data_IF_475227009510
#
_entry.id   IF_475227009510
#
_cell.length_a   1.000
_cell.length_b   1.000
_cell.length_c   1.000
_cell.angle_alpha   90.00
_cell.angle_beta   90.00
_cell.angle_gamma   90.00
#
_symmetry.space_group_name_H-M   'P 1'
#
loop_
_entity.id
_entity.type
_entity.pdbx_description
1 polymer ?
#
# COMPACT_ATOMS: atom_id res chain seq x y z
N UNK A 1 16.79 -7.90 -33.58
CA UNK A 1 16.99 -6.49 -33.21
C UNK A 1 16.57 -6.78 -31.52
N UNK A 2 16.94 -6.80 -30.60
CA UNK A 2 17.06 -6.72 -28.89
C UNK A 2 15.77 -6.10 -28.43
N UNK A 3 14.91 -5.69 -28.88
CA UNK A 3 13.83 -4.84 -28.24
C UNK A 3 12.68 -5.51 -28.78
N UNK A 4 12.55 -6.59 -29.47
CA UNK A 4 11.46 -6.92 -30.16
C UNK A 4 10.68 -7.23 -28.99
N UNK A 5 11.32 -8.26 -28.01
CA UNK A 5 10.39 -8.77 -27.02
C UNK A 5 10.28 -8.05 -25.70
N UNK A 6 10.65 -6.73 -25.89
CA UNK A 6 10.25 -6.03 -24.65
C UNK A 6 9.01 -5.60 -24.42
N UNK A 7 7.91 -6.36 -23.69
CA UNK A 7 6.74 -6.40 -23.19
C UNK A 7 7.26 -5.88 -21.82
N UNK A 8 6.75 -4.21 -21.98
CA UNK A 8 6.60 -3.19 -20.77
C UNK A 8 5.17 -3.64 -19.96
N UNK A 9 4.58 -4.46 -20.57
CA UNK A 9 3.04 -4.31 -19.95
C UNK A 9 2.31 -5.91 -20.58
N UNK A 10 2.30 -6.36 -19.23
CA UNK A 10 1.32 -7.95 -19.43
C UNK A 10 0.58 -7.87 -20.32
N UNK A 11 0.68 -9.24 -20.85
CA UNK A 11 0.14 -9.26 -22.40
C UNK A 11 -1.46 -8.97 -21.83
N UNK A 12 -2.03 -9.06 -22.80
CA UNK A 12 -3.73 -8.98 -22.98
C UNK A 12 -3.96 -9.73 -22.65
N UNK A 13 -5.00 -10.66 -21.91
CA UNK A 13 -5.41 -12.08 -21.96
C UNK A 13 -6.81 -11.80 -22.91
N UNK A 14 -6.84 -13.21 -23.30
CA UNK A 14 -7.96 -13.20 -24.48
C UNK A 14 -9.64 -12.84 -23.60
N UNK A 15 -9.14 -13.66 -22.61
CA UNK A 15 -10.62 -13.51 -22.27
C UNK A 15 -10.17 -13.52 -20.79
N UNK A 16 -11.05 -12.82 -19.57
CA UNK A 16 -11.09 -12.79 -18.41
C UNK A 16 -12.02 -13.76 -18.03
N UNK A 17 -11.92 -14.55 -16.42
CA UNK A 17 -13.03 -15.08 -15.51
C UNK A 17 -14.04 -13.60 -15.28
N UNK A 18 -15.38 -14.39 -15.24
CA UNK A 18 -16.24 -13.39 -15.15
C UNK A 18 -17.04 -13.61 -13.21
N UNK A 19 -16.74 -13.06 -12.66
CA UNK A 19 -17.23 -12.96 -11.18
C UNK A 19 -19.01 -13.24 -10.89
N UNK A 20 -19.41 -13.72 -10.35
CA UNK A 20 -21.14 -14.09 -9.72
C UNK A 20 -21.18 -12.82 -8.75
N UNK A 21 -20.15 -12.54 -8.43
CA UNK A 21 -20.10 -11.47 -7.23
C UNK A 21 -20.73 -9.91 -7.89
N UNK A 22 -19.60 -9.70 -8.95
CA UNK A 22 -19.62 -8.49 -9.57
C UNK A 22 -20.66 -7.54 -9.26
N UNK A 23 -21.91 -7.81 -9.35
CA UNK A 23 -23.30 -7.42 -9.13
C UNK A 23 -23.50 -6.78 -7.67
N UNK A 24 -23.38 -7.92 -6.41
CA UNK A 24 -22.76 -8.22 -5.30
C UNK A 24 -22.25 -7.00 -4.76
N UNK A 25 -21.12 -7.21 -5.22
CA UNK A 25 -20.23 -6.28 -4.81
C UNK A 25 -19.90 -4.80 -5.05
N UNK A 26 -20.40 -4.91 -6.54
CA UNK A 26 -20.25 -3.11 -7.17
C UNK A 26 -21.11 -2.18 -6.12
N UNK A 27 -20.18 -1.10 -5.87
CA UNK A 27 -20.39 0.36 -5.12
C UNK A 27 -20.40 -0.39 -3.42
N UNK A 28 -20.29 -1.47 -3.13
CA UNK A 28 -20.37 -1.60 -1.67
C UNK A 28 -18.92 -1.35 -1.14
N UNK A 29 -18.91 -0.47 -0.12
CA UNK A 29 -18.57 -0.41 1.13
C UNK A 29 -17.18 -1.45 1.94
N UNK A 30 -16.15 -1.31 1.36
CA UNK A 30 -15.41 -2.77 2.67
C UNK A 30 -14.34 -1.72 3.15
N UNK A 31 -14.56 -1.90 4.59
CA UNK A 31 -14.19 -0.81 5.53
C UNK A 31 -12.90 -2.01 6.49
N UNK A 32 -11.96 -1.46 6.62
CA UNK A 32 -11.29 -2.52 7.30
C UNK A 32 -11.55 -3.02 8.74
N UNK A 33 -11.24 -4.04 9.02
CA UNK A 33 -11.87 -4.28 10.14
C UNK A 33 -10.54 -3.87 11.74
N UNK A 34 -9.87 -3.59 11.33
CA UNK A 34 -8.64 -2.95 12.37
C UNK A 34 -7.57 -2.23 11.70
N UNK A 35 -7.43 -1.43 12.49
CA UNK A 35 -5.95 -0.24 12.14
C UNK A 35 -5.05 -1.25 11.45
N UNK A 36 -4.51 -0.47 10.29
CA UNK A 36 -3.34 -1.09 9.67
C UNK A 36 -2.19 -0.58 9.14
N UNK A 37 -1.40 -0.66 9.17
CA UNK A 37 0.08 0.24 9.15
C UNK A 37 0.18 1.11 7.54
N UNK A 38 -0.69 0.75 6.59
CA UNK A 38 -1.08 1.30 5.19
C UNK A 38 -2.05 2.52 5.66
N UNK A 39 -2.38 2.80 6.80
CA UNK A 39 -3.99 3.54 7.51
C UNK A 39 -5.56 3.58 6.81
N UNK A 40 -5.18 2.23 5.89
CA UNK A 40 -6.70 2.14 4.91
C UNK A 40 -7.41 2.11 5.97
N UNK A 41 -8.60 2.84 5.67
CA UNK A 41 -10.00 3.13 6.75
C UNK A 41 -11.29 2.01 5.34
N UNK A 42 -10.98 2.08 4.89
CA UNK A 42 -11.90 1.96 3.37
C UNK A 42 -11.50 1.71 2.40
N UNK A 43 -12.53 0.52 1.14
CA UNK A 43 -12.24 0.71 -0.40
C UNK A 43 -13.88 0.29 -0.96
N UNK A 44 -13.96 1.02 -2.39
CA UNK A 44 -14.95 0.51 -2.67
C UNK A 44 -14.34 0.27 -4.48
N UNK A 45 -15.09 -0.83 -5.02
CA UNK A 45 -15.03 -0.85 -6.56
C UNK A 45 -16.32 -1.09 -7.27
N UNK A 46 -16.22 -0.12 -8.62
CA UNK A 46 -17.61 0.21 -9.39
C UNK A 46 -16.89 -0.84 -10.57
N UNK A 47 -18.47 -1.47 -10.70
CA UNK A 47 -18.11 -1.91 -11.81
C UNK A 47 -19.44 -1.63 -13.02
N UNK A 48 -19.45 -0.30 -12.76
CA UNK A 48 -20.33 0.24 -13.61
C UNK A 48 -20.93 -0.28 -15.28
N UNK A 49 -22.01 -0.29 -15.99
CA UNK A 49 -22.03 -1.24 -17.27
C UNK A 49 -22.31 -0.01 -18.23
N UNK A 50 -21.87 -0.45 -19.36
CA UNK A 50 -22.01 0.79 -21.05
C UNK A 50 -20.53 1.65 -20.47
N UNK A 51 -19.72 1.70 -19.41
CA UNK A 51 -17.94 2.61 -19.61
C UNK A 51 -17.08 1.59 -19.67
N UNK A 52 -15.80 1.82 -20.59
CA UNK A 52 -14.98 0.68 -20.70
C UNK A 52 -13.77 1.04 -19.30
N UNK A 53 -14.01 1.27 -18.27
CA UNK A 53 -13.41 1.19 -16.97
C UNK A 53 -14.31 0.93 -15.85
N UNK A 54 -13.53 0.51 -14.98
CA UNK A 54 -14.18 0.13 -13.20
C UNK A 54 -13.24 0.87 -12.50
N UNK A 55 -14.03 1.17 -11.22
CA UNK A 55 -13.46 2.20 -10.39
C UNK A 55 -13.29 1.59 -9.20
N UNK A 56 -12.04 1.84 -8.82
CA UNK A 56 -11.24 1.35 -7.45
C UNK A 56 -11.24 2.94 -6.70
N UNK A 57 -11.84 2.85 -5.61
CA UNK A 57 -11.58 4.26 -4.46
C UNK A 57 -10.57 3.64 -3.68
N UNK A 58 -9.95 4.32 -2.85
CA UNK A 58 -9.45 3.51 -1.91
C UNK A 58 -9.19 4.91 -0.84
N UNK A 59 -9.66 4.94 0.98
CA UNK A 59 -9.49 6.03 1.39
C UNK A 59 -8.67 5.39 2.57
N UNK A 60 -7.93 6.32 2.70
CA UNK A 60 -6.60 5.62 3.73
C UNK A 60 -6.56 7.66 4.69
N UNK A 61 -5.62 7.18 5.64
CA UNK A 61 -5.05 8.13 6.34
C UNK A 61 -4.94 9.76 5.43
N UNK A 62 -4.25 9.71 4.28
CA UNK A 62 -4.03 10.87 3.59
C UNK A 62 -5.29 11.16 2.40
N UNK A 63 -6.36 10.32 2.82
CA UNK A 63 -7.90 11.03 2.41
C UNK A 63 -7.85 9.74 1.17
N UNK A 64 -9.64 10.36 0.12
CA UNK A 64 -9.94 10.16 -0.83
C UNK A 64 -9.21 9.85 -2.09
N UNK A 65 -8.67 8.48 -2.55
CA UNK A 65 -8.15 7.83 -3.91
C UNK A 65 -9.29 7.42 -5.09
N UNK A 66 -8.66 7.41 -6.15
CA UNK A 66 -9.38 7.05 -7.33
C UNK A 66 -8.49 6.27 -8.32
N UNK A 67 -8.69 5.16 -8.71
CA UNK A 67 -7.96 4.37 -9.85
C UNK A 67 -9.02 3.98 -10.93
N UNK A 68 -9.07 4.68 -12.13
CA UNK A 68 -9.76 3.86 -13.90
C UNK A 68 -9.40 2.81 -14.08
N UNK A 69 -9.63 1.61 -14.04
CA UNK A 69 -9.20 0.18 -14.04
C UNK A 69 -10.01 0.12 -15.62
N UNK A 70 -8.89 -0.28 -16.57
CA UNK A 70 -9.56 -0.49 -17.96
C UNK A 70 -9.96 -2.38 -17.94
N UNK A 71 -11.01 -2.26 -18.58
CA UNK A 71 -12.18 -3.61 -18.52
C UNK A 71 -11.77 -4.51 -19.72
N UNK A 72 -11.83 -5.91 -19.36
CA UNK A 72 -11.94 -6.50 -20.53
C UNK A 72 -10.69 -6.73 -21.24
N UNK A 73 -9.65 -7.29 -20.45
CA UNK A 73 -8.13 -7.03 -20.02
C UNK A 73 -7.33 -6.17 -21.06
N UNK A 74 -7.95 -5.20 -21.08
CA UNK A 74 -7.67 -3.40 -21.44
C UNK A 74 -6.98 -2.75 -20.90
N UNK A 75 -5.97 -1.62 -21.55
CA UNK A 75 -5.43 -0.80 -20.17
C UNK A 75 -6.40 0.68 -20.29
N UNK A 76 -6.11 1.36 -19.03
CA UNK A 76 -6.98 2.83 -19.20
C UNK A 76 -6.01 3.94 -18.43
N UNK A 77 -5.86 4.63 -19.38
CA UNK A 77 -4.79 5.80 -18.53
C UNK A 77 -5.51 6.57 -17.42
N UNK A 78 -5.06 6.89 -16.56
CA UNK A 78 -5.59 7.96 -15.35
C UNK A 78 -4.63 8.74 -14.31
N UNK A 79 -4.99 9.61 -13.93
CA UNK A 79 -4.22 10.34 -12.88
C UNK A 79 -4.97 9.61 -11.36
N UNK A 80 -3.85 9.23 -10.44
CA UNK A 80 -3.90 8.99 -9.33
C UNK A 80 -3.36 9.48 -8.32
N UNK A 81 -3.76 9.84 -6.97
CA UNK A 81 -3.29 10.46 -5.59
C UNK A 81 -2.92 8.96 -5.12
N UNK A 82 -3.16 7.81 -4.79
CA UNK A 82 -2.92 6.57 -4.00
C UNK A 82 -1.43 6.35 -3.75
N UNK A 83 -1.54 6.22 -2.31
CA UNK A 83 -0.45 6.01 -1.61
C UNK A 83 0.54 5.11 -1.81
N UNK A 84 1.68 5.63 -1.45
CA UNK A 84 2.11 4.32 -3.09
C UNK A 84 4.27 3.96 -1.92
N UNK A 85 4.19 5.43 -1.10
CA UNK A 85 5.41 5.46 -0.55
C UNK A 85 6.17 4.09 0.01
N UNK A 86 5.78 3.40 0.82
CA UNK A 86 6.03 2.04 1.59
C UNK A 86 5.96 0.88 0.27
N UNK A 87 5.64 0.71 -0.96
CA UNK A 87 6.12 0.15 -2.19
C UNK A 87 7.05 0.86 -3.05
N UNK A 88 7.31 2.06 -2.70
CA UNK A 88 7.69 3.21 -4.00
C UNK A 88 9.05 3.70 -3.82
N UNK A 89 10.10 2.74 -2.64
CA UNK A 89 11.41 3.69 -2.27
C UNK A 89 11.13 5.02 -1.80
N UNK A 90 9.83 5.15 -0.85
CA UNK A 90 9.43 6.48 -0.36
C UNK A 90 8.99 7.45 -1.04
N UNK A 91 8.60 7.19 -2.27
CA UNK A 91 8.27 8.18 -3.64
C UNK A 91 6.88 7.93 -3.20
N UNK A 92 6.90 9.04 -2.58
CA UNK A 92 4.97 9.55 -2.44
C UNK A 92 4.84 10.92 -3.32
N UNK A 93 3.67 11.23 -4.36
CA UNK A 93 3.22 12.00 -5.40
C UNK A 93 2.14 12.28 -4.91
N UNK A 94 1.54 13.55 -4.97
CA UNK A 94 0.65 14.17 -4.57
C UNK A 94 -0.40 13.55 -5.75
N UNK A 95 0.17 13.57 -6.64
CA UNK A 95 -0.63 12.74 -8.37
C UNK A 95 0.40 11.95 -9.05
N UNK A 96 -0.25 10.85 -9.76
CA UNK A 96 1.15 10.24 -10.42
C UNK A 96 0.05 9.71 -11.94
N UNK A 97 0.93 9.79 -12.63
CA UNK A 97 0.13 9.41 -13.84
C UNK A 97 0.48 7.50 -14.19
N UNK A 98 -0.65 7.00 -14.36
CA UNK A 98 -0.57 5.34 -14.94
C UNK A 98 -1.54 5.26 -16.03
N UNK A 99 -0.94 3.79 -15.98
CA UNK A 99 -1.83 3.17 -17.29
C UNK A 99 -2.20 1.76 -16.40
N UNK A 100 -3.87 1.45 -15.82
CA UNK A 100 -4.64 0.97 -15.20
C UNK A 100 -5.58 -0.19 -15.63
N UNK A 101 -5.22 -1.40 -15.22
CA UNK A 101 -6.37 -2.33 -15.26
C UNK A 101 -6.70 -3.14 -14.29
N UNK A 102 -8.10 -3.44 -14.57
CA UNK A 102 -8.94 -4.48 -13.53
C UNK A 102 -9.24 -5.99 -14.24
N UNK A 103 -8.97 -6.82 -13.60
CA UNK A 103 -9.02 -8.22 -13.77
C UNK A 103 -9.85 -9.15 -13.21
N UNK A 104 -10.91 -10.11 -13.41
CA UNK A 104 -11.12 -11.12 -12.65
C UNK A 104 -10.18 -12.32 -12.73
N UNK A 105 -9.21 -12.75 -11.91
CA UNK A 105 -8.50 -13.71 -12.10
C UNK A 105 -9.42 -15.79 -11.53
N UNK A 106 -9.98 -14.96 -10.44
CA UNK A 106 -11.16 -16.24 -10.20
C UNK A 106 -12.32 -15.88 -10.07
N UNK A 107 -13.59 -16.76 -10.00
CA UNK A 107 -14.48 -16.46 -9.55
C UNK A 107 -14.61 -15.33 -8.20
N UNK A 108 -13.77 -15.36 -7.75
CA UNK A 108 -13.52 -14.66 -6.10
C UNK A 108 -12.68 -13.26 -6.00
N UNK A 109 -11.58 -13.15 -6.97
CA UNK A 109 -10.61 -12.09 -7.08
C UNK A 109 -10.21 -11.53 -8.36
N UNK A 110 -10.47 -10.38 -8.14
CA UNK A 110 -10.37 -9.21 -8.48
C UNK A 110 -8.71 -8.86 -8.39
N UNK A 111 -8.11 -8.70 -9.58
CA UNK A 111 -6.30 -8.22 -9.51
C UNK A 111 -6.56 -7.08 -10.77
N UNK A 112 -6.14 -5.88 -9.88
CA UNK A 112 -5.88 -4.31 -10.45
C UNK A 112 -4.75 -4.40 -10.34
N UNK A 113 -3.96 -3.87 -11.83
CA UNK A 113 -2.39 -3.89 -12.41
C UNK A 113 -2.37 -1.87 -12.25
N UNK A 114 -1.61 -1.60 -11.89
CA UNK A 114 -1.14 0.09 -12.00
C UNK A 114 0.31 -0.26 -12.36
N UNK A 115 0.26 0.36 -13.77
CA UNK A 115 1.58 0.89 -14.50
C UNK A 115 2.22 2.10 -14.12
N UNK A 116 2.84 2.74 -13.19
CA UNK A 116 3.18 4.03 -13.33
C UNK A 116 4.20 4.13 -14.31
N UNK A 117 3.80 5.64 -14.93
CA UNK A 117 4.64 6.15 -16.38
C UNK A 117 6.13 7.00 -16.09
N UNK A 118 6.33 7.15 -14.89
CA UNK A 118 6.87 7.98 -14.48
C UNK A 118 8.08 7.02 -13.77
N UNK A 119 8.11 5.97 -12.99
CA UNK A 119 8.84 5.75 -12.57
C UNK A 119 8.82 3.93 -12.92
N UNK A 120 9.89 2.93 -12.71
CA UNK A 120 10.05 1.37 -12.91
C UNK A 120 8.77 0.26 -12.29
N UNK A 121 7.84 1.16 -11.02
CA UNK A 121 7.29 0.41 -10.55
C UNK A 121 5.88 -0.01 -10.89
N UNK A 122 5.49 -1.17 -10.81
CA UNK A 122 4.46 -2.03 -11.19
C UNK A 122 3.38 -2.44 -9.56
N UNK A 123 2.59 -1.56 -9.63
CA UNK A 123 1.90 -1.82 -8.03
C UNK A 123 0.52 -2.88 -8.65
N UNK A 124 0.57 -3.95 -7.91
CA UNK A 124 -0.33 -5.12 -8.16
C UNK A 124 -1.78 -5.17 -6.62
N UNK A 125 -2.42 -4.95 -6.74
CA UNK A 125 -3.27 -4.64 -5.83
C UNK A 125 -4.71 -5.93 -5.82
N UNK A 126 -4.55 -6.66 -4.78
CA UNK A 126 -5.35 -8.14 -5.55
C UNK A 126 -6.48 -7.86 -4.21
N UNK A 127 -7.68 -8.31 -4.83
CA UNK A 127 -9.05 -8.33 -3.33
C UNK A 127 -9.39 -9.70 -3.71
N UNK A 128 -9.48 -10.49 -3.12
CA UNK A 128 -10.19 -11.86 -2.50
C UNK A 128 -11.54 -11.33 -1.99
N UNK A 129 -12.59 -11.85 -2.47
CA UNK A 129 -14.00 -11.72 -2.00
C UNK A 129 -13.96 -13.16 -1.13
N UNK A 130 -14.85 -13.03 0.14
CA UNK A 130 -15.11 -14.27 1.14
C UNK A 130 -16.64 -14.10 1.40
N UNK A 131 -17.42 -15.27 1.61
CA UNK A 131 -18.78 -15.65 2.20
C UNK A 131 -19.51 -14.75 1.30
N UNK A 132 -19.86 -14.81 -0.16
CA UNK A 132 -20.62 -14.74 -0.59
C UNK A 132 -20.38 -12.81 -1.07
N UNK A 133 -19.01 -12.50 -0.82
CA UNK A 133 -18.59 -11.09 -0.96
C UNK A 133 -18.62 -10.11 -0.27
N UNK A 134 -19.20 -10.11 1.64
CA UNK A 134 -19.64 -9.44 2.63
C UNK A 134 -18.17 -9.77 3.54
N UNK A 135 -17.47 -10.45 3.00
CA UNK A 135 -15.86 -10.34 3.45
C UNK A 135 -14.45 -9.93 2.37
N UNK A 136 -13.44 -9.11 2.45
CA UNK A 136 -12.68 -8.87 1.45
C UNK A 136 -11.41 -9.25 2.11
N UNK A 137 -10.28 -9.75 1.20
CA UNK A 137 -9.07 -9.87 1.77
C UNK A 137 -8.35 -8.86 0.89
N UNK A 138 -7.77 -7.57 1.14
CA UNK A 138 -7.08 -6.73 0.35
C UNK A 138 -5.52 -6.74 0.30
N UNK A 139 -4.79 -7.74 -0.61
CA UNK A 139 -3.56 -8.00 -0.60
C UNK A 139 -2.68 -6.78 -1.65
N UNK A 140 -1.49 -6.18 -1.30
CA UNK A 140 -0.79 -5.19 -2.34
C UNK A 140 1.04 -5.26 -2.47
N UNK A 141 0.92 -5.59 -3.68
CA UNK A 141 2.43 -5.93 -4.07
C UNK A 141 3.02 -5.45 -4.99
N UNK A 142 4.24 -5.42 -5.35
CA UNK A 142 4.96 -4.00 -6.04
C UNK A 142 6.17 -5.08 -7.19
N UNK A 143 6.08 -4.66 -8.33
CA UNK A 143 7.60 -5.82 -9.09
C UNK A 143 8.88 -5.84 -8.56
N UNK A 144 9.12 -4.25 -8.43
CA UNK A 144 10.73 -3.75 -7.73
C UNK A 144 10.54 -2.88 -6.74
N UNK A 145 11.22 -3.88 -5.63
CA UNK A 145 11.41 -2.49 -4.60
C UNK A 145 12.94 -3.21 -4.15
N UNK A 146 13.60 -2.80 -3.25
CA UNK A 146 14.82 -2.70 -2.79
C UNK A 146 14.64 -3.16 -1.23
N UNK A 147 13.02 -2.89 -0.64
CA UNK A 147 13.20 -3.34 0.85
C UNK A 147 11.63 -4.41 -0.04
N UNK A 148 10.36 -4.03 1.15
CA UNK A 148 9.33 -5.28 0.89
C UNK A 148 8.43 -4.50 -0.19
N UNK A 149 8.11 -6.15 -1.32
CA UNK A 149 7.39 -6.08 -2.24
C UNK A 149 6.04 -6.34 -1.63
N UNK A 150 5.60 -6.53 -1.04
CA UNK A 150 4.54 -6.94 -0.38
C UNK A 150 3.67 -5.95 1.21
N UNK A 151 2.93 -5.70 1.27
CA UNK A 151 2.06 -5.17 2.45
C UNK A 151 1.48 -6.75 3.12
N UNK A 152 1.51 -6.59 4.23
CA UNK A 152 0.34 -7.13 5.34
C UNK A 152 -0.78 -6.93 4.85
N UNK A 153 -1.42 -8.50 4.60
CA UNK A 153 -2.75 -8.25 4.30
C UNK A 153 -3.72 -7.22 5.28
N UNK A 154 -4.87 -6.92 4.11
CA UNK A 154 -6.17 -5.96 5.15
C UNK A 154 -6.96 -6.84 5.16
N UNK A 155 -7.83 -7.07 6.14
CA UNK A 155 -8.77 -7.14 6.29
C UNK A 155 -10.30 -6.52 6.36
N UNK A 156 -10.59 -6.74 4.81
CA UNK A 156 -12.26 -6.15 5.15
C UNK A 156 -13.37 -6.42 5.16
N UNK A 157 -14.69 -5.66 5.31
CA UNK A 157 -15.92 -6.44 5.23
C UNK A 157 -16.84 -5.08 4.85
N UNK A 158 -17.94 -5.58 4.21
CA UNK A 158 -19.25 -4.99 4.21
C UNK A 158 -19.73 -4.13 5.46
N UNK A 159 -19.93 -2.76 5.43
CA UNK A 159 -20.58 -2.10 6.85
C UNK A 159 -22.12 -2.76 6.82
N UNK A 160 -22.04 -2.92 8.42
CA UNK A 160 -23.84 -2.98 8.48
C UNK A 160 -24.18 -1.94 9.57
N UNK A 161 -25.91 -1.77 9.38
CA UNK A 161 -26.33 -0.80 10.09
C UNK A 161 -25.56 -0.50 11.43
N UNK A 162 -25.16 -0.21 11.95
CA UNK A 162 -24.45 0.26 13.78
C UNK A 162 -22.68 0.35 13.43
N UNK A 163 -22.47 0.30 12.31
CA UNK A 163 -20.69 0.11 12.62
C UNK A 163 -20.17 0.87 12.04
N UNK A 164 -19.40 1.48 13.21
CA UNK A 164 -18.77 2.63 13.27
C UNK A 164 -17.27 2.23 12.12
N UNK A 165 -17.15 3.44 11.37
CA UNK A 165 -15.91 3.50 10.50
C UNK A 165 -15.00 4.06 11.33
N UNK A 166 -13.01 3.42 10.70
CA UNK A 166 -12.32 3.47 11.53
C UNK A 166 -12.36 5.23 11.61
N UNK A 167 -12.14 5.97 12.50
CA UNK A 167 -11.54 7.29 12.38
C UNK A 167 -10.89 8.07 11.40
N UNK A 168 -10.83 8.36 10.12
CA UNK A 168 -9.83 9.03 9.78
C UNK A 168 -8.40 10.13 10.26
N UNK A 169 -9.06 10.76 11.35
CA UNK A 169 -8.39 11.09 12.66
C UNK A 169 -8.72 10.25 14.20
N UNK A 170 -7.91 8.93 14.16
CA UNK A 170 -7.55 8.08 14.87
C UNK A 170 -7.00 6.94 15.17
N UNK A 171 -6.38 6.54 13.86
CA UNK A 171 -4.78 4.96 13.92
C UNK A 171 -4.01 5.03 15.03
N UNK A 172 -4.47 4.79 15.88
CA UNK A 172 -3.77 4.78 17.20
C UNK A 172 -3.53 3.83 18.39
N UNK A 173 -5.23 3.07 19.01
CA UNK A 173 -4.96 2.65 19.75
C UNK A 173 -5.14 1.45 20.14
N UNK A 174 -5.27 0.72 19.12
CA UNK A 174 -5.76 -0.87 19.64
C UNK A 174 -5.11 -1.74 18.41
N UNK A 175 -4.41 -1.52 17.68
CA UNK A 175 -3.08 -2.40 17.16
C UNK A 175 -1.70 -2.80 17.46
N UNK A 176 -1.43 -3.07 17.96
CA UNK A 176 0.37 -3.09 17.99
C UNK A 176 0.85 -3.43 16.99
N UNK A 177 0.82 -2.10 16.61
CA UNK A 177 1.85 -1.33 15.18
C UNK A 177 3.40 -2.03 16.06
N UNK A 178 3.73 -3.28 14.46
CA UNK A 178 4.96 -3.49 14.43
C UNK A 178 6.21 -2.95 13.67
N UNK A 179 7.04 -2.33 15.05
CA UNK A 179 7.67 -1.35 14.23
C UNK A 179 9.51 -1.67 14.06
N UNK A 180 9.83 -1.66 12.83
CA UNK A 180 10.95 -2.42 12.35
C UNK A 180 12.19 -1.58 11.36
N UNK A 181 13.18 -1.56 12.04
CA UNK A 181 13.96 -0.61 10.81
C UNK A 181 13.86 -0.90 9.72
N UNK A 182 13.59 -2.12 9.26
CA UNK A 182 13.56 -2.58 7.55
C UNK A 182 11.74 -2.32 6.97
N UNK A 183 11.32 -2.22 8.03
CA UNK A 183 9.34 -1.63 7.29
C UNK A 183 9.03 -0.46 7.38
N UNK A 184 9.13 0.22 9.04
CA UNK A 184 8.98 1.15 9.15
C UNK A 184 9.96 2.56 8.80
N UNK A 185 9.37 3.45 8.22
CA UNK A 185 10.05 4.62 8.15
C UNK A 185 11.06 5.84 8.92
N UNK A 186 11.62 6.38 8.80
CA UNK A 186 12.78 6.90 10.08
C UNK A 186 11.64 8.31 10.32
N UNK A 187 10.99 8.37 9.60
CA UNK A 187 9.65 9.59 10.11
C UNK A 187 9.01 9.12 10.71
N UNK A 188 8.32 7.85 10.41
CA UNK A 188 7.15 6.86 11.42
C UNK A 188 7.58 6.40 12.70
N UNK A 189 9.32 6.35 12.44
CA UNK A 189 10.06 6.52 13.98
C UNK A 189 9.90 7.43 14.88
N UNK A 190 10.35 8.77 14.02
CA UNK A 190 10.47 9.99 14.64
C UNK A 190 9.38 10.18 15.09
N UNK A 191 8.28 10.04 15.01
CA UNK A 191 6.86 10.75 15.11
C UNK A 191 6.13 10.62 16.31
N UNK A 192 6.26 8.91 16.15
CA UNK A 192 5.78 8.25 17.58
C UNK A 192 6.55 8.36 18.71
N UNK A 193 5.76 8.57 20.08
CA UNK A 193 6.54 8.93 21.14
C UNK A 193 7.62 7.67 21.81
N UNK A 194 6.90 6.59 21.39
CA UNK A 194 7.53 5.29 21.48
C UNK A 194 8.87 4.80 21.19
N UNK A 195 8.66 4.61 20.11
CA UNK A 195 10.09 4.78 18.96
C UNK A 195 10.71 5.65 18.78
N UNK A 196 10.37 7.02 19.00
CA UNK A 196 11.57 8.14 19.22
C UNK A 196 12.23 7.67 20.72
N UNK A 197 11.71 7.68 21.63
CA UNK A 197 12.48 7.00 22.86
C UNK A 197 13.53 5.97 22.68
N UNK A 198 13.29 5.04 21.96
CA UNK A 198 14.07 4.28 21.69
C UNK A 198 15.22 4.36 20.82
N UNK A 199 15.03 5.23 19.53
CA UNK A 199 16.13 6.29 19.09
C UNK A 199 16.76 6.80 19.83
N UNK A 200 16.35 7.76 20.30
CA UNK A 200 17.12 8.59 21.84
C UNK A 200 17.83 7.67 22.11
N UNK A 201 17.69 6.19 22.92
CA UNK A 201 18.72 5.99 23.65
C UNK A 201 20.05 4.77 23.05
N UNK A 202 19.66 4.93 21.84
CA UNK A 202 20.10 3.65 20.41
C UNK A 202 21.34 4.90 19.58
N UNK A 203 20.29 5.45 18.99
CA UNK A 203 20.75 6.42 18.04
C UNK A 203 21.96 7.52 18.82
N UNK A 204 23.50 7.44 18.10
CA UNK A 204 23.88 8.39 18.97
C UNK A 204 23.36 9.87 18.40
N UNK A 205 23.59 10.55 19.68
CA UNK A 205 22.59 12.11 19.77
C UNK A 205 22.73 12.99 18.96
N UNK A 206 24.16 13.53 18.51
CA UNK A 206 24.43 14.00 17.14
C UNK A 206 23.58 13.56 16.08
N UNK A 207 23.08 12.85 15.63
CA UNK A 207 22.28 12.00 14.51
C UNK A 207 21.16 12.46 14.72
N UNK A 208 20.71 12.37 15.60
CA UNK A 208 18.81 12.96 15.62
C UNK A 208 18.70 14.35 15.68
N UNK A 209 19.62 14.97 15.77
CA UNK A 209 19.49 16.73 15.34
C UNK A 209 19.94 17.03 14.11
N UNK A 210 20.85 15.71 13.19
CA UNK A 210 20.84 15.98 11.64
C UNK A 210 20.31 16.52 10.81
N UNK A 211 20.33 17.74 10.45
CA UNK A 211 19.34 18.17 9.51
C UNK A 211 19.20 17.23 8.07
N UNK A 212 20.01 16.20 8.35
CA UNK A 212 19.82 14.92 6.91
C UNK A 212 18.77 14.26 6.80
N UNK A 213 18.49 14.06 8.55
CA UNK A 213 17.59 13.18 8.73
C UNK A 213 16.44 13.67 8.39
N UNK A 214 15.80 14.58 8.41
CA UNK A 214 14.98 15.22 7.87
C UNK A 214 14.68 14.57 6.53
N UNK A 215 15.84 15.06 5.74
CA UNK A 215 15.68 14.41 4.27
C UNK A 215 15.44 13.02 4.02
N UNK A 216 15.79 12.08 5.33
CA UNK A 216 15.43 10.64 5.22
C UNK A 216 14.80 9.96 5.58
N UNK A 217 13.37 10.54 6.35
CA UNK A 217 12.44 10.88 6.69
C UNK A 217 11.56 9.55 6.06
N UNK A 218 11.67 9.76 4.64
CA UNK A 218 10.89 8.60 3.88
C UNK A 218 11.24 7.13 3.49
N UNK A 219 12.59 7.17 4.15
CA UNK A 219 13.64 5.74 4.15
C UNK A 219 13.49 5.37 5.49
N UNK A 220 13.94 3.64 5.64
CA UNK A 220 13.75 3.41 6.81
C UNK A 220 15.62 3.06 6.66
N UNK A 221 15.54 2.77 8.40
CA UNK A 221 16.79 2.81 8.99
C UNK A 221 17.95 1.65 8.81
N UNK A 222 17.12 0.51 7.94
CA UNK A 222 18.17 -0.23 7.12
C UNK A 222 18.69 -0.04 5.91
N UNK A 223 17.90 1.14 5.52
CA UNK A 223 18.50 1.92 4.36
C UNK A 223 19.83 2.98 4.88
N UNK A 224 19.03 3.62 5.63
CA UNK A 224 20.48 5.11 6.11
C UNK A 224 21.60 4.92 7.00
N UNK A 225 20.76 3.82 7.82
CA UNK A 225 21.88 3.16 9.17
C UNK A 225 23.34 3.13 8.60
N UNK A 226 23.45 2.17 8.10
CA UNK A 226 25.07 1.46 7.38
C UNK A 226 26.12 2.84 6.77
N UNK A 227 25.13 4.05 5.80
CA UNK A 227 25.86 4.99 5.35
C UNK A 227 26.00 6.00 6.25
N UNK A 228 26.32 5.66 7.64
CA UNK A 228 25.66 6.71 8.99
C UNK A 228 26.72 6.29 9.55
N UNK A 229 27.51 7.33 10.23
CA UNK A 229 29.36 6.62 10.89
C UNK A 229 28.61 6.55 12.34
N UNK A 230 28.86 5.46 13.28
CA UNK A 230 28.14 5.60 14.24
C UNK A 230 26.73 4.88 14.61
N UNK A 231 26.21 4.41 13.20
CA UNK A 231 25.04 3.51 13.11
C UNK A 231 25.42 2.49 12.59
N UNK A 232 26.95 1.35 13.02
CA UNK A 232 26.67 0.14 12.39
C UNK A 232 25.77 -1.21 12.45
N UNK A 233 26.13 -2.18 11.99
CA UNK A 233 25.07 -3.62 12.37
C UNK A 233 24.69 -3.98 13.39
N UNK A 234 25.46 -4.01 14.61
CA UNK A 234 25.33 -3.79 16.18
C UNK A 234 24.14 -2.85 16.58
N UNK A 235 24.03 -1.66 16.09
CA UNK A 235 23.40 -0.31 16.56
C UNK A 235 21.79 -0.51 15.92
N UNK A 236 21.67 -1.11 14.99
CA UNK A 236 20.70 -1.62 14.29
C UNK A 236 19.82 -2.56 14.30
N UNK A 237 20.57 -3.96 14.71
CA UNK A 237 20.15 -4.46 15.61
C UNK A 237 19.01 -4.69 16.87
N UNK A 238 20.21 -3.50 17.64
CA UNK A 238 19.78 -3.46 18.80
C UNK A 238 18.22 -2.49 18.87
N UNK A 239 18.31 -1.38 17.88
CA UNK A 239 16.85 -0.85 17.42
C UNK A 239 15.92 -1.72 17.32
N UNK A 240 16.39 -2.44 16.12
CA UNK A 240 15.15 -3.15 15.80
C UNK A 240 14.37 -4.57 16.53
N UNK A 241 15.39 -4.95 17.38
CA UNK A 241 15.20 -5.86 18.07
C UNK A 241 13.98 -5.05 19.52
N UNK A 242 14.40 -3.45 20.03
CA UNK A 242 13.64 -3.13 20.74
C UNK A 242 12.14 -2.28 20.06
N UNK A 243 12.20 -2.18 18.61
CA UNK A 243 11.06 -2.05 18.26
C UNK A 243 10.11 -3.36 18.09
N UNK A 244 10.67 -4.31 17.42
CA UNK A 244 9.91 -5.52 17.94
C UNK A 244 9.22 -6.06 19.19
N UNK A 245 9.32 -5.08 20.63
CA UNK A 245 9.14 -5.41 21.94
C UNK A 245 8.30 -4.21 21.86
N UNK A 246 8.13 -3.24 21.77
CA UNK A 246 6.70 -2.34 21.42
C UNK A 246 5.24 -3.06 20.69
#
# INVERSE_FOLDING_TARGET
TRLRHLHLMPPLENEAPKSRLENVISKERFAAKRPNEDGVISFTLDFESGVSYSIFHLHDHRGFHQVLLGKGCGWWPCITSLSGAKLHHGYEFAQSSVVSRGLWTSEDTFEMTLQFNETAFRDVITVTFLNGGTVAKLDRRVNVNSFGRQRPTIWCSTLVRGDELLPSSGLGSGHKITYSIASSTVGELLDNPKTRAILEQEVPGQLLADPRLEKARMYTFEMVGPRVQGMGEDVLARIDAKLAAL
#
